data_IF_950152882342
#
_entry.id   IF_950152882342
#
_cell.length_a   1.000
_cell.length_b   1.000
_cell.length_c   1.000
_cell.angle_alpha   90.00
_cell.angle_beta   90.00
_cell.angle_gamma   90.00
#
_symmetry.space_group_name_H-M   'P 1'
#
loop_
_entity.id
_entity.type
_entity.pdbx_description
1 polymer ?
#
# COMPACT_ATOMS: atom_id res chain seq x y z
N UNK A 1 -28.13 16.66 -10.69
CA UNK A 1 -26.75 16.04 -10.46
C UNK A 1 -26.87 14.81 -9.13
N UNK A 2 -27.40 14.11 -9.20
CA UNK A 2 -27.37 12.49 -8.09
C UNK A 2 -26.55 11.52 -8.68
N UNK A 3 -25.77 11.48 -7.81
CA UNK A 3 -24.84 9.49 -8.07
C UNK A 3 -23.52 9.99 -9.12
N UNK A 4 -22.77 10.99 -8.51
CA UNK A 4 -21.60 11.82 -9.32
C UNK A 4 -20.76 12.07 -8.41
N UNK A 5 -19.49 12.11 -8.36
CA UNK A 5 -18.38 12.68 -7.47
C UNK A 5 -18.28 13.97 -6.67
N UNK A 6 -19.44 14.54 -7.65
CA UNK A 6 -20.10 15.91 -6.95
C UNK A 6 -20.57 15.93 -6.02
N UNK A 7 -22.10 15.43 -6.11
CA UNK A 7 -22.70 14.77 -5.45
C UNK A 7 -22.79 14.55 -3.91
N UNK A 8 -21.08 13.49 -3.96
CA UNK A 8 -20.81 12.80 -2.94
C UNK A 8 -20.23 13.78 -2.41
N UNK A 9 -19.26 14.81 -2.92
CA UNK A 9 -18.40 16.14 -2.40
C UNK A 9 -18.91 16.81 -1.79
N UNK A 10 -20.09 17.28 -1.81
CA UNK A 10 -21.27 18.09 -1.62
C UNK A 10 -21.95 16.97 0.07
N UNK A 11 -22.16 15.93 -0.11
CA UNK A 11 -22.72 14.98 0.86
C UNK A 11 -22.12 14.49 2.24
N UNK A 12 -20.33 14.58 1.33
CA UNK A 12 -19.06 14.43 2.44
C UNK A 12 -18.66 16.11 2.60
N UNK A 13 -19.11 17.42 2.90
CA UNK A 13 -18.48 18.23 2.94
C UNK A 13 -17.07 18.34 2.77
N UNK A 14 -16.61 17.65 1.71
CA UNK A 14 -15.42 17.61 1.24
C UNK A 14 -14.66 18.36 -0.44
N UNK A 15 -13.80 19.04 -0.47
CA UNK A 15 -13.57 19.75 -1.47
C UNK A 15 -13.36 18.68 -2.60
N UNK A 16 -13.46 18.67 -3.78
CA UNK A 16 -13.61 18.14 -5.39
C UNK A 16 -12.81 18.74 -5.90
N UNK A 17 -11.48 17.65 -5.90
CA UNK A 17 -10.28 18.39 -6.77
C UNK A 17 -10.82 17.62 -8.31
N UNK A 18 -10.86 18.59 -9.47
CA UNK A 18 -11.19 17.98 -10.90
C UNK A 18 -9.85 18.46 -11.40
N UNK A 19 -9.46 17.56 -12.73
CA UNK A 19 -8.19 17.52 -13.36
C UNK A 19 -8.91 17.33 -14.65
N UNK A 20 -8.56 18.49 -15.34
CA UNK A 20 -9.06 18.21 -17.34
C UNK A 20 -7.59 17.66 -17.61
N UNK A 21 -7.46 16.83 -18.42
CA UNK A 21 -6.27 15.71 -18.86
C UNK A 21 -5.53 17.19 -19.39
N UNK A 22 -4.05 17.12 -18.80
CA UNK A 22 -3.08 18.22 -18.91
C UNK A 22 -2.52 18.36 -20.87
N UNK A 23 -2.73 18.93 -21.41
CA UNK A 23 -2.43 19.18 -22.68
C UNK A 23 -0.91 18.44 -22.57
N UNK A 24 -0.04 18.30 -21.88
CA UNK A 24 1.19 17.91 -21.60
C UNK A 24 1.25 16.50 -20.32
N UNK A 25 1.45 15.59 -21.17
CA UNK A 25 1.38 14.17 -20.81
C UNK A 25 2.69 13.86 -19.63
N UNK A 26 3.68 14.95 -19.83
CA UNK A 26 4.79 14.72 -19.12
C UNK A 26 4.79 15.21 -17.88
N UNK A 27 5.42 14.50 -16.61
CA UNK A 27 5.84 15.13 -15.60
C UNK A 27 6.88 14.07 -14.97
N UNK A 28 8.08 15.91 -14.32
CA UNK A 28 7.90 16.88 -14.42
C UNK A 28 7.58 17.65 -16.13
N UNK A 29 6.67 18.77 -16.11
CA UNK A 29 6.86 20.05 -17.10
C UNK A 29 8.25 20.49 -17.16
N UNK A 30 9.25 20.84 -18.71
CA UNK A 30 10.71 22.02 -18.37
C UNK A 30 10.23 22.98 -18.71
N UNK A 31 9.78 23.88 -17.98
CA UNK A 31 9.93 25.29 -18.64
C UNK A 31 10.97 26.34 -18.32
N UNK A 32 11.60 26.75 -19.63
CA UNK A 32 12.53 28.14 -19.70
C UNK A 32 12.02 29.40 -19.60
N UNK A 33 12.52 29.53 -18.21
CA UNK A 33 12.10 31.45 -18.02
C UNK A 33 14.02 32.19 -17.76
N UNK A 34 14.25 33.11 -18.94
CA UNK A 34 15.12 33.72 -18.70
C UNK A 34 16.63 33.01 -18.90
N UNK A 35 16.34 31.84 -20.20
CA UNK A 35 17.37 31.17 -20.44
C UNK A 35 17.68 29.73 -18.83
N UNK A 36 16.91 29.90 -18.32
CA UNK A 36 16.81 28.68 -17.14
C UNK A 36 15.99 27.87 -17.31
N UNK A 37 16.48 26.41 -17.16
CA UNK A 37 15.21 24.90 -17.20
C UNK A 37 14.60 24.99 -15.74
N UNK A 38 13.55 25.22 -15.72
CA UNK A 38 12.54 25.36 -14.46
C UNK A 38 11.69 23.95 -14.62
N UNK A 39 11.91 23.00 -13.84
CA UNK A 39 10.96 21.77 -13.63
C UNK A 39 9.38 22.08 -12.82
N UNK A 40 8.66 21.78 -13.68
CA UNK A 40 7.24 22.22 -12.47
C UNK A 40 6.57 21.22 -12.51
N UNK A 41 6.01 20.50 -11.46
CA UNK A 41 5.02 19.40 -11.35
C UNK A 41 3.67 19.54 -12.36
N UNK A 42 3.73 18.15 -12.99
CA UNK A 42 2.02 18.41 -13.88
C UNK A 42 1.45 17.26 -13.32
N UNK A 43 0.78 17.25 -12.51
CA UNK A 43 -0.25 16.49 -11.52
C UNK A 43 -1.87 16.51 -12.49
N UNK A 44 -1.48 14.99 -13.36
CA UNK A 44 -2.65 14.38 -14.14
C UNK A 44 -3.23 13.33 -14.07
N UNK A 45 -2.30 12.24 -13.35
CA UNK A 45 -3.07 10.88 -12.64
C UNK A 45 -3.09 10.96 -11.25
N UNK A 46 -4.28 10.19 -11.17
CA UNK A 46 -4.65 9.75 -9.70
C UNK A 46 -3.41 9.33 -9.00
N UNK A 47 -3.25 9.73 -7.49
CA UNK A 47 -2.41 9.40 -6.81
C UNK A 47 -0.65 10.00 -7.20
N UNK A 48 -0.82 10.99 -8.09
CA UNK A 48 0.16 11.51 -8.78
C UNK A 48 0.83 12.45 -7.54
N UNK A 49 -0.22 13.11 -6.78
CA UNK A 49 -0.28 13.94 -5.68
C UNK A 49 0.76 13.34 -4.36
N UNK A 50 0.15 12.16 -4.06
CA UNK A 50 0.68 11.62 -3.19
C UNK A 50 2.10 11.32 -3.15
N UNK A 51 2.44 10.50 -4.45
CA UNK A 51 4.14 10.37 -4.75
C UNK A 51 4.85 11.60 -4.73
N UNK A 52 4.42 12.64 -4.61
CA UNK A 52 5.12 13.96 -5.17
C UNK A 52 5.56 14.78 -3.46
N UNK A 53 3.96 14.36 -2.78
CA UNK A 53 4.28 14.74 -1.44
C UNK A 53 4.90 14.20 -0.49
N UNK A 54 5.49 12.68 -0.72
CA UNK A 54 5.44 11.86 -0.01
C UNK A 54 7.48 11.67 -0.41
N UNK A 55 8.03 11.94 -1.50
CA UNK A 55 8.92 12.10 -1.85
C UNK A 55 9.54 13.74 -1.34
N UNK A 56 8.85 14.42 -1.01
CA UNK A 56 9.61 15.96 -0.61
C UNK A 56 9.57 15.53 0.91
N UNK A 57 8.76 14.51 1.59
CA UNK A 57 8.42 14.56 3.21
C UNK A 57 7.35 14.99 3.65
N UNK A 58 6.63 15.96 3.17
CA UNK A 58 5.80 16.79 3.43
C UNK A 58 4.27 15.03 3.77
N UNK A 59 4.20 13.81 2.79
CA UNK A 59 3.14 13.02 3.44
C UNK A 59 3.59 12.07 4.67
N UNK A 60 3.46 11.07 5.47
CA UNK A 60 4.03 10.40 6.01
C UNK A 60 3.56 8.86 5.38
N UNK A 61 4.60 8.20 5.51
CA UNK A 61 4.81 6.79 5.17
C UNK A 61 3.77 5.99 4.89
N UNK A 62 2.83 5.64 6.04
CA UNK A 62 1.31 5.16 6.19
C UNK A 62 0.52 5.78 5.46
N UNK A 63 0.26 7.23 5.78
CA UNK A 63 -0.62 7.86 4.48
C UNK A 63 -0.40 7.69 3.10
N UNK A 64 0.83 7.71 2.81
CA UNK A 64 1.30 7.77 1.81
C UNK A 64 0.81 5.94 0.55
N UNK A 65 1.28 4.83 1.42
CA UNK A 65 0.83 3.73 1.70
C UNK A 65 -0.85 3.69 1.08
N UNK A 66 -1.70 3.93 2.09
CA UNK A 66 -2.90 3.89 2.40
C UNK A 66 -3.62 4.34 1.12
N UNK A 67 -2.95 5.32 1.07
CA UNK A 67 -3.79 6.29 -0.58
C UNK A 67 -3.34 5.62 -1.70
N UNK A 68 -1.88 5.15 -1.86
CA UNK A 68 -1.74 4.80 -3.06
C UNK A 68 -1.85 3.23 -3.41
N UNK A 69 -2.02 2.61 -2.42
CA UNK A 69 -3.05 1.07 -2.50
C UNK A 69 -4.18 1.02 -2.44
N UNK A 70 -4.93 2.17 -2.13
CA UNK A 70 -6.55 2.30 -2.08
C UNK A 70 -6.83 1.79 -3.00
N UNK A 71 -8.02 1.01 -3.01
CA UNK A 71 -8.88 0.52 -3.87
C UNK A 71 -7.95 -0.83 -4.71
N UNK A 72 -7.31 -0.62 -4.14
CA UNK A 72 -6.49 -2.33 -4.83
C UNK A 72 -6.94 -3.59 -4.26
N UNK A 73 -5.43 -4.54 -4.17
CA UNK A 73 -5.87 -5.97 -3.83
C UNK A 73 -5.36 -6.03 -2.10
N UNK A 74 -5.14 -4.78 -1.62
CA UNK A 74 -4.66 -4.43 -0.46
C UNK A 74 -4.99 -3.34 0.26
N UNK A 75 -5.49 -4.16 1.74
CA UNK A 75 -6.35 -2.77 2.56
C UNK A 75 -5.34 -3.32 3.70
N UNK A 76 -5.05 -2.17 4.52
CA UNK A 76 -4.57 -1.85 5.64
C UNK A 76 -5.07 -1.05 6.88
N UNK A 77 -6.61 -1.23 6.53
CA UNK A 77 -7.81 -0.82 7.56
C UNK A 77 -7.49 -1.57 9.16
N UNK A 78 -6.72 -2.60 8.94
CA UNK A 78 -6.72 -3.48 10.24
C UNK A 78 -5.33 -3.50 10.90
N UNK A 79 -4.59 -2.84 9.98
CA UNK A 79 -2.85 -2.93 10.56
C UNK A 79 -3.22 -2.81 11.52
N UNK A 80 -2.28 -3.57 13.20
CA UNK A 80 -2.05 -3.24 14.05
C UNK A 80 -1.31 -2.24 14.10
N UNK A 81 -1.25 -1.32 14.64
CA UNK A 81 -0.53 -0.01 15.35
C UNK A 81 0.69 -0.31 16.49
N UNK A 82 1.06 -1.66 16.61
CA UNK A 82 2.54 -2.12 17.45
C UNK A 82 3.43 -2.49 16.53
N UNK A 83 2.64 -3.21 16.09
CA UNK A 83 2.91 -4.60 14.42
C UNK A 83 2.71 -4.11 13.23
N UNK A 84 2.90 -2.88 13.10
CA UNK A 84 2.55 -2.14 11.45
C UNK A 84 3.77 -1.00 10.90
N UNK A 85 2.81 0.27 10.59
CA UNK A 85 3.80 1.17 10.12
C UNK A 85 5.06 1.66 10.88
N UNK A 86 4.60 1.69 12.52
CA UNK A 86 5.43 1.88 13.59
C UNK A 86 6.80 1.49 13.46
N UNK A 87 6.92 0.07 12.61
CA UNK A 87 7.97 -0.93 12.31
C UNK A 87 8.64 -0.66 11.31
N UNK A 88 8.56 0.58 10.45
CA UNK A 88 8.69 0.97 9.33
C UNK A 88 9.81 2.20 9.11
N UNK A 89 11.04 2.36 9.09
CA UNK A 89 12.04 3.31 9.02
C UNK A 89 12.81 3.69 7.66
N UNK A 90 13.46 4.67 7.73
CA UNK A 90 13.64 5.10 6.37
C UNK A 90 14.83 4.41 5.69
N UNK A 91 15.52 3.41 6.26
CA UNK A 91 16.49 2.03 5.56
C UNK A 91 15.65 1.01 4.70
N UNK A 92 14.07 0.63 5.61
CA UNK A 92 13.54 -0.42 4.52
C UNK A 92 11.72 0.23 4.47
N UNK A 93 11.75 1.48 4.46
CA UNK A 93 10.26 1.71 3.78
C UNK A 93 10.39 1.49 1.97
N UNK A 94 11.45 1.74 1.38
CA UNK A 94 11.23 1.23 -0.33
C UNK A 94 10.64 -0.20 -0.56
N UNK A 95 11.39 -1.22 0.56
CA UNK A 95 11.27 -2.65 0.24
C UNK A 95 9.57 -2.87 0.52
N UNK A 96 9.12 -2.28 1.53
CA UNK A 96 7.86 -2.08 1.35
C UNK A 96 6.97 -2.14 0.31
N UNK A 97 7.22 -0.59 0.04
CA UNK A 97 6.50 -0.17 -0.85
C UNK A 97 6.59 -0.94 -2.36
N UNK A 98 7.99 -1.23 -2.54
CA UNK A 98 8.35 -1.94 -4.24
C UNK A 98 7.34 -3.77 -3.85
N UNK A 99 7.55 -4.14 -2.78
CA UNK A 99 6.88 -5.26 -2.63
C UNK A 99 5.24 -4.99 -2.42
N UNK A 100 4.38 -4.43 -1.85
CA UNK A 100 3.31 -3.81 -2.32
C UNK A 100 3.12 -3.72 -3.88
N UNK A 101 3.51 -2.70 -4.28
CA UNK A 101 3.55 -2.37 -5.76
C UNK A 101 3.31 -3.43 -6.39
N UNK A 102 4.50 -4.58 -6.70
CA UNK A 102 4.46 -5.72 -6.62
C UNK A 102 3.06 -6.62 -6.92
N UNK A 103 2.78 -6.94 -5.81
CA UNK A 103 1.61 -7.60 -5.07
C UNK A 103 0.11 -7.13 -5.51
N UNK A 104 0.29 -5.28 -6.14
CA UNK A 104 -0.73 -4.66 -7.11
C UNK A 104 -0.51 -4.80 -8.40
N UNK A 105 0.75 -5.10 -8.92
CA UNK A 105 0.75 -5.63 -10.18
C UNK A 105 0.31 -7.11 -11.06
N UNK A 106 1.34 -7.79 -10.00
CA UNK A 106 0.59 -8.94 -10.50
C UNK A 106 -1.11 -9.53 -9.95
N UNK A 107 -1.45 -10.43 -11.02
CA UNK A 107 -2.98 -11.31 -10.63
C UNK A 107 -2.51 -11.84 -9.35
N UNK A 108 -3.84 -13.37 -9.22
CA UNK A 108 -3.66 -13.59 -8.00
C UNK A 108 -2.89 -15.01 -8.28
N UNK A 109 -3.22 -15.28 -9.57
CA UNK A 109 -2.32 -17.03 -9.88
C UNK A 109 -0.71 -16.19 -9.81
N UNK A 110 -0.53 -15.55 -10.54
CA UNK A 110 0.90 -14.67 -10.17
C UNK A 110 1.81 -14.91 -8.80
N UNK A 111 0.76 -13.88 -8.34
CA UNK A 111 1.07 -13.88 -6.60
C UNK A 111 1.41 -15.22 -6.04
N UNK A 112 0.33 -16.27 -6.63
CA UNK A 112 0.21 -17.49 -5.96
C UNK A 112 1.74 -18.25 -6.25
N UNK A 113 2.59 -18.14 -7.50
CA UNK A 113 3.55 -18.54 -7.73
C UNK A 113 4.89 -17.84 -7.68
N UNK A 114 4.59 -16.56 -6.92
CA UNK A 114 6.00 -15.63 -7.31
C UNK A 114 6.74 -16.48 -6.39
N UNK A 115 8.00 -16.37 -6.91
CA UNK A 115 8.80 -16.69 -5.36
C UNK A 115 9.71 -15.63 -4.64
N UNK A 116 9.49 -14.61 -5.78
CA UNK A 116 9.43 -13.18 -4.23
C UNK A 116 8.74 -12.65 -3.19
N UNK A 117 7.96 -13.28 -4.04
CA UNK A 117 6.25 -12.79 -3.00
C UNK A 117 6.67 -13.91 -1.78
N UNK A 118 6.71 -15.48 -2.11
CA UNK A 118 6.54 -16.81 -1.40
C UNK A 118 5.70 -16.43 -1.13
N UNK A 119 4.00 -16.10 -1.40
CA UNK A 119 2.77 -15.71 -1.20
C UNK A 119 2.52 -17.58 -0.21
N UNK A 120 1.83 -17.42 0.70
CA UNK A 120 1.57 -18.93 0.84
C UNK A 120 0.38 -18.74 2.26
N UNK A 121 -0.22 -19.54 2.69
CA UNK A 121 -0.95 -20.03 4.16
C UNK A 121 -0.12 -20.00 5.22
N UNK A 122 0.00 -19.20 6.53
CA UNK A 122 0.41 -19.37 7.84
C UNK A 122 -0.64 -20.34 8.38
N UNK A 123 0.11 -21.61 8.86
CA UNK A 123 -1.08 -22.40 9.60
C UNK A 123 -0.74 -22.47 10.82
N UNK A 124 -1.98 -22.70 12.08
CA UNK A 124 -2.17 -22.58 13.06
C UNK A 124 -1.18 -23.69 13.73
N UNK A 125 -0.46 -23.21 14.82
CA UNK A 125 -0.11 -24.76 15.52
C UNK A 125 0.31 -24.07 17.20
N UNK A 126 0.50 -25.07 17.93
CA UNK A 126 0.96 -24.89 19.40
C UNK A 126 1.81 -23.55 19.95
N UNK A 127 2.44 -22.86 18.48
CA UNK A 127 3.32 -21.57 18.85
C UNK A 127 2.77 -20.46 18.27
N UNK A 128 2.39 -20.43 17.21
CA UNK A 128 1.78 -19.70 16.55
C UNK A 128 0.27 -19.18 16.84
N UNK A 129 -0.28 -19.69 17.53
CA UNK A 129 -1.69 -19.50 17.86
C UNK A 129 -1.86 -18.29 18.99
N UNK A 130 -1.11 -17.76 19.37
CA UNK A 130 -1.15 -16.74 20.48
C UNK A 130 -1.12 -15.52 19.26
N UNK A 131 -0.20 -15.22 18.48
CA UNK A 131 -0.27 -14.29 17.10
C UNK A 131 -2.21 -13.47 16.97
N UNK A 132 -2.92 -14.58 16.40
CA UNK A 132 -3.97 -14.00 15.93
C UNK A 132 -5.19 -14.46 16.44
N UNK A 133 -6.49 -13.92 16.77
CA UNK A 133 -7.66 -14.36 17.61
C UNK A 133 -7.68 -15.67 16.84
N UNK A 134 -8.97 -16.33 17.48
CA UNK A 134 -9.36 -17.25 17.11
C UNK A 134 -10.38 -17.38 15.43
N UNK A 135 -10.81 -15.77 15.80
CA UNK A 135 -11.81 -15.45 14.34
C UNK A 135 -10.87 -15.44 13.30
N UNK A 136 -9.68 -14.66 13.47
CA UNK A 136 -8.86 -14.53 12.45
C UNK A 136 -8.37 -15.61 11.93
N UNK A 137 -8.24 -16.99 12.64
CA UNK A 137 -7.09 -18.20 12.42
C UNK A 137 -8.27 -18.74 11.18
N UNK A 138 -10.01 -18.97 11.53
CA UNK A 138 -11.17 -18.89 10.67
C UNK A 138 -10.98 -18.74 9.40
N UNK A 139 -10.60 -17.11 9.10
CA UNK A 139 -10.28 -16.67 8.05
C UNK A 139 -8.94 -17.11 7.06
N UNK A 140 -8.25 -17.87 7.86
CA UNK A 140 -7.17 -18.49 6.75
C UNK A 140 -5.88 -17.57 6.63
N UNK A 141 -5.00 -17.19 7.92
CA UNK A 141 -4.25 -16.57 7.85
C UNK A 141 -2.69 -16.77 6.42
N UNK A 142 -2.74 -15.49 5.78
CA UNK A 142 -1.60 -15.79 4.77
C UNK A 142 -0.83 -15.01 5.02
N UNK A 143 0.73 -15.34 4.49
CA UNK A 143 1.89 -14.36 4.56
C UNK A 143 2.18 -14.30 3.17
N UNK A 144 3.26 -12.78 2.84
CA UNK A 144 4.29 -12.70 2.01
C UNK A 144 5.23 -11.72 2.47
N UNK A 145 6.05 -12.44 1.24
CA UNK A 145 7.56 -11.77 1.78
C UNK A 145 7.77 -10.37 1.27
N UNK A 146 7.92 -9.26 1.93
CA UNK A 146 8.48 -8.21 1.58
C UNK A 146 10.09 -8.13 1.06
N UNK A 147 11.27 -8.60 2.13
CA UNK A 147 12.18 -9.21 1.62
C UNK A 147 12.93 -10.93 2.30
N UNK A 148 14.26 -10.64 2.24
CA UNK A 148 14.40 -12.49 2.83
C UNK A 148 13.73 -12.65 4.14
N UNK A 149 14.28 -11.03 5.22
CA UNK A 149 13.65 -10.84 6.43
C UNK A 149 12.34 -10.22 6.60
N UNK A 150 12.11 -9.42 6.21
CA UNK A 150 10.61 -8.81 6.36
C UNK A 150 9.42 -9.45 5.66
N UNK A 151 8.61 -9.96 6.67
CA UNK A 151 7.00 -10.47 5.92
C UNK A 151 6.00 -9.75 6.30
N UNK A 152 4.68 -9.43 5.76
CA UNK A 152 3.30 -9.38 5.48
C UNK A 152 2.35 -10.03 5.98
N UNK A 153 1.44 -10.04 7.20
CA UNK A 153 0.11 -11.26 7.33
C UNK A 153 -0.84 -10.66 7.30
N UNK A 154 -1.23 -11.54 7.16
CA UNK A 154 -2.98 -10.77 6.35
C UNK A 154 -4.22 -12.26 6.15
N UNK A 155 -5.30 -12.10 6.00
CA UNK A 155 -6.30 -12.66 5.32
C UNK A 155 -6.82 -12.44 4.00
N UNK A 156 -7.40 -13.00 3.18
CA UNK A 156 -8.04 -12.67 2.23
C UNK A 156 -9.54 -12.83 2.19
N UNK A 157 -10.20 -11.77 2.26
CA UNK A 157 -11.97 -11.80 1.73
C UNK A 157 -12.06 -11.06 0.17
N UNK A 158 -12.76 -11.88 -0.46
CA UNK A 158 -13.31 -11.38 -1.35
C UNK A 158 -12.44 -10.59 -2.60
N UNK A 159 -11.30 -11.06 -2.58
CA UNK A 159 -10.09 -11.16 -3.49
C UNK A 159 -9.35 -9.89 -3.18
N UNK A 160 -9.45 -9.30 -1.80
CA UNK A 160 -8.77 -8.37 -1.02
C UNK A 160 -7.75 -9.00 -0.09
N UNK A 161 -6.14 -8.58 0.47
CA UNK A 161 -5.64 -8.90 1.23
C UNK A 161 -5.65 -8.00 2.17
N UNK A 162 -6.47 -8.07 3.77
CA UNK A 162 -6.58 -7.29 4.59
C UNK A 162 -4.79 -7.25 5.64
N UNK A 163 -4.61 -6.51 5.51
CA UNK A 163 -3.28 -6.73 6.14
C UNK A 163 -3.36 -6.57 7.71
N UNK A 164 -2.83 -7.35 8.59
CA UNK A 164 -2.99 -7.36 9.65
C UNK A 164 -1.36 -7.13 10.58
N UNK A 165 -0.67 -6.62 10.25
CA UNK A 165 0.63 -6.80 10.77
C UNK A 165 2.18 -7.12 9.93
N UNK A 166 3.08 -6.50 10.12
CA UNK A 166 4.55 -7.17 9.79
C UNK A 166 5.15 -7.41 10.36
N UNK A 167 6.29 -8.44 10.12
CA UNK A 167 6.62 -8.83 10.97
C UNK A 167 8.88 -8.84 10.42
N UNK A 168 9.28 -8.20 11.10
CA UNK A 168 10.67 -7.58 10.94
C UNK A 168 11.68 -8.08 11.89
N UNK A 169 11.08 -9.01 12.93
CA UNK A 169 12.27 -9.71 13.40
C UNK A 169 12.13 -11.39 13.69
N UNK A 170 11.14 -11.46 13.02
CA UNK A 170 10.99 -13.32 12.29
C UNK A 170 10.09 -13.89 13.21
N UNK A 171 9.84 -13.09 14.44
CA UNK A 171 9.15 -13.73 16.03
C UNK A 171 8.08 -14.92 14.86
N UNK A 172 7.29 -14.48 14.16
CA UNK A 172 5.71 -15.38 13.72
C UNK A 172 6.85 -15.95 12.84
N UNK A 173 7.89 -15.72 11.86
CA UNK A 173 8.11 -16.84 10.71
C UNK A 173 8.95 -17.84 11.09
N UNK A 174 9.44 -17.64 12.29
CA UNK A 174 10.11 -18.59 12.89
C UNK A 174 9.15 -20.10 13.54
N UNK A 175 7.75 -19.46 13.45
CA UNK A 175 7.30 -20.72 14.42
C UNK A 175 6.06 -20.67 13.86
N UNK A 176 5.91 -20.63 11.96
CA UNK A 176 4.96 -21.27 11.44
C UNK A 176 5.24 -21.32 9.81
#
# INVERSE_FOLDING_TARGET
MSGSSVSEAAACVVCLLSFIRSLYGKHPVVVTKEGVAIPVGNIWKEKQLSSILFERGELPLEKYITTRFSGGKLDFSLVDDTYGFSLIDNENQNEFIDSFRKFEELDWNAIATDKGLDYKTYNKNKKSKRYFSDDLWKKGIKKFRITQRNRCFGYVDNGIFYVLRFDLDHELSDVG
#
